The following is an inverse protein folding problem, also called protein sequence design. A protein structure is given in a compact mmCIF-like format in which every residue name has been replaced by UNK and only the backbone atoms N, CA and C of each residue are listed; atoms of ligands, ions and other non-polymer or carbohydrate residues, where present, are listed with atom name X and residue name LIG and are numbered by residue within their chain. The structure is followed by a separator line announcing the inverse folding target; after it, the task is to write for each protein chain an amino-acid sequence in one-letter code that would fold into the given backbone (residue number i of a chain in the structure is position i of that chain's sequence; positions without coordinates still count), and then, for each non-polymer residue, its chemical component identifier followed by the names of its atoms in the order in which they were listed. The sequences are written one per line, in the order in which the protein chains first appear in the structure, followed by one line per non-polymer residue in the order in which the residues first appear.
data_IF_607716916743
#
_entry.id   IF_607716916743
#
_cell.length_a   1.000
_cell.length_b   1.000
_cell.length_c   1.000
_cell.angle_alpha   90.00
_cell.angle_beta   90.00
_cell.angle_gamma   90.00
#
_symmetry.space_group_name_H-M   'P 1'
#
loop_
_entity.id
_entity.type
_entity.pdbx_description
1 polymer ?
#
# COMPACT_ATOMS: atom_id res chain seq x y z
N UNK A 1 -12.81 27.84 0.85
CA UNK A 1 -11.39 27.64 1.06
C UNK A 1 -10.97 26.47 0.71
N UNK A 2 -9.39 26.36 0.54
CA UNK A 2 -8.99 25.12 0.62
C UNK A 2 -7.71 25.14 1.28
N UNK A 3 -7.68 24.15 1.96
CA UNK A 3 -6.38 23.92 3.23
C UNK A 3 -6.31 21.92 2.94
N UNK A 4 -5.08 22.28 3.72
CA UNK A 4 -4.69 21.03 4.56
C UNK A 4 -5.38 20.66 6.06
N UNK A 5 -4.33 19.56 6.26
CA UNK A 5 -5.43 19.19 7.59
C UNK A 5 -5.45 19.95 8.44
N UNK A 6 -4.12 21.25 9.04
CA UNK A 6 -4.61 22.13 10.06
C UNK A 6 -5.98 22.57 9.99
N UNK A 7 -6.05 22.66 8.61
CA UNK A 7 -7.62 23.87 8.17
C UNK A 7 -8.91 23.82 9.13
N UNK A 8 -8.79 22.58 9.35
CA UNK A 8 -9.80 22.52 10.68
C UNK A 8 -10.55 23.39 11.59
N UNK A 9 -9.29 23.91 11.95
CA UNK A 9 -8.47 24.72 13.47
C UNK A 9 -9.14 26.21 13.14
N UNK A 10 -9.74 26.81 11.73
CA UNK A 10 -9.89 27.94 11.63
C UNK A 10 -10.70 28.65 11.90
N UNK A 11 -10.90 29.47 12.31
CA UNK A 11 -12.29 30.14 13.05
C UNK A 11 -13.18 30.86 12.47
N UNK A 12 -14.21 29.60 11.30
CA UNK A 12 -14.97 29.95 10.24
C UNK A 12 -15.98 30.94 10.80
N UNK A 13 -16.94 31.90 9.70
CA UNK A 13 -18.15 32.14 10.42
C UNK A 13 -18.93 31.77 9.12
N UNK A 14 -20.13 31.48 10.00
CA UNK A 14 -21.34 30.82 8.84
C UNK A 14 -20.86 29.59 7.76
N UNK A 15 -20.16 28.94 8.57
CA UNK A 15 -19.22 27.10 8.09
C UNK A 15 -20.40 26.63 7.99
N UNK A 16 -20.93 26.24 6.34
CA UNK A 16 -22.49 25.68 5.38
C UNK A 16 -21.60 24.43 5.41
N UNK A 17 -20.93 24.03 4.56
CA UNK A 17 -20.43 22.93 3.96
C UNK A 17 -18.55 22.80 4.14
N UNK A 18 -18.50 21.57 4.51
CA UNK A 18 -17.51 20.65 4.56
C UNK A 18 -17.23 19.31 3.55
N UNK A 19 -15.92 20.04 3.08
CA UNK A 19 -15.62 18.64 1.60
C UNK A 19 -14.29 18.10 2.34
N UNK A 20 -14.27 16.83 2.88
CA UNK A 20 -13.12 16.18 2.78
C UNK A 20 -12.82 15.33 1.84
N UNK A 21 -11.91 15.65 1.22
CA UNK A 21 -11.52 14.49 -0.21
C UNK A 21 -10.69 13.45 0.44
N UNK A 22 -10.50 12.56 -0.82
CA UNK A 22 -9.42 11.00 -0.38
C UNK A 22 -9.97 11.42 1.23
N UNK A 23 -10.95 10.87 1.85
CA UNK A 23 -11.47 10.98 3.30
C UNK A 23 -10.46 9.38 3.92
N UNK A 24 -9.88 8.84 3.10
CA UNK A 24 -9.24 7.36 3.77
C UNK A 24 -8.00 7.55 4.01
N UNK A 25 -6.73 8.74 3.47
CA UNK A 25 -5.55 9.50 3.34
C UNK A 25 -5.14 9.26 4.94
N UNK A 26 -4.18 8.38 5.26
CA UNK A 26 -3.80 8.28 6.47
C UNK A 26 -3.28 9.65 6.82
N UNK A 27 -2.71 10.44 6.00
CA UNK A 27 -2.03 11.77 6.46
C UNK A 27 -3.36 12.62 7.14
N UNK A 28 -4.10 12.30 7.00
CA UNK A 28 -5.43 12.75 7.74
C UNK A 28 -5.20 13.11 9.54
N UNK A 29 -4.44 11.62 9.50
CA UNK A 29 -4.41 11.80 10.98
C UNK A 29 -3.01 11.99 11.22
N UNK A 30 -2.96 12.88 12.71
CA UNK A 30 -1.63 13.74 13.28
C UNK A 30 -0.99 12.76 14.07
N UNK A 31 0.21 12.24 13.93
CA UNK A 31 1.08 11.11 14.69
C UNK A 31 1.62 11.96 15.67
N UNK A 32 2.59 13.48 14.97
CA UNK A 32 3.26 14.52 15.45
C UNK A 32 3.16 15.39 15.21
N UNK A 33 3.89 16.49 15.93
CA UNK A 33 3.50 16.62 17.52
C UNK A 33 2.02 16.55 17.83
N UNK A 34 2.32 16.78 18.92
CA UNK A 34 0.92 16.68 20.09
C UNK A 34 -0.21 17.72 19.96
N UNK A 35 -1.26 17.96 20.18
CA UNK A 35 -2.14 16.79 20.00
C UNK A 35 -2.51 16.19 19.12
N UNK A 36 -2.80 15.01 19.21
CA UNK A 36 -3.40 14.04 17.95
C UNK A 36 -4.49 13.63 17.66
N UNK A 37 -4.94 14.22 16.37
CA UNK A 37 -6.49 14.14 15.57
C UNK A 37 -6.39 13.50 14.64
N UNK A 38 -7.61 13.77 14.24
CA UNK A 38 -8.08 13.11 12.94
C UNK A 38 -8.59 14.01 12.20
N UNK A 39 -8.59 14.78 11.23
CA UNK A 39 -8.69 16.14 10.47
C UNK A 39 -10.23 15.60 9.70
N UNK A 40 -10.39 14.57 9.36
CA UNK A 40 -11.89 14.08 9.06
C UNK A 40 -13.08 13.98 10.03
N UNK A 41 -12.61 13.49 11.07
CA UNK A 41 -13.13 13.21 12.30
C UNK A 41 -13.56 14.46 12.98
N UNK A 42 -12.82 15.18 12.68
CA UNK A 42 -12.24 17.16 13.35
C UNK A 42 -13.50 17.57 12.74
N UNK A 43 -13.58 17.02 11.23
CA UNK A 43 -14.06 18.03 10.13
C UNK A 43 -15.73 17.47 10.76
N UNK A 44 -16.14 16.42 11.01
CA UNK A 44 -17.07 15.48 11.31
C UNK A 44 -17.96 16.27 12.45
N UNK A 45 -17.32 16.45 13.55
CA UNK A 45 -17.29 17.11 14.52
C UNK A 45 -17.71 18.88 14.18
N UNK A 46 -17.01 19.37 13.70
CA UNK A 46 -17.09 20.70 13.05
C UNK A 46 -18.31 20.61 12.45
N UNK A 47 -18.33 20.43 11.88
CA UNK A 47 -20.04 20.23 11.14
C UNK A 47 -21.21 20.50 11.76
N UNK A 48 -21.13 18.85 12.99
CA UNK A 48 -21.91 19.06 14.06
C UNK A 48 -22.44 20.32 14.83
N UNK A 49 -20.94 21.35 15.24
CA UNK A 49 -21.02 21.99 16.20
C UNK A 49 -21.72 23.25 15.21
N UNK A 50 -21.24 23.58 14.01
CA UNK A 50 -21.25 24.77 13.02
C UNK A 50 -23.46 24.56 12.54
N UNK A 51 -23.98 23.48 12.86
CA UNK A 51 -25.11 23.17 12.15
C UNK A 51 -24.82 22.93 10.59
N UNK A 52 -23.70 22.67 10.14
CA UNK A 52 -23.13 22.70 8.78
C UNK A 52 -23.14 21.08 7.92
N UNK A 53 -22.83 20.90 6.85
CA UNK A 53 -23.15 19.81 6.64
C UNK A 53 -21.60 19.60 5.78
N UNK A 54 -21.26 17.57 6.00
CA UNK A 54 -19.98 17.42 5.20
C UNK A 54 -20.19 16.39 4.34
N UNK A 55 -19.32 16.38 3.70
CA UNK A 55 -19.19 15.45 2.28
C UNK A 55 -17.72 14.94 2.32
N UNK A 56 -17.71 13.31 2.20
CA UNK A 56 -16.51 12.19 2.54
C UNK A 56 -16.53 11.98 1.34
N UNK A 57 -15.29 12.72 0.48
CA UNK A 57 -15.13 11.90 -1.24
C UNK A 57 -14.03 11.01 -0.88
N UNK A 58 -14.02 9.72 -1.67
CA UNK A 58 -13.06 8.89 -1.99
C UNK A 58 -13.50 7.83 -2.88
N UNK A 59 -12.56 7.45 -3.72
CA UNK A 59 -12.60 5.72 -4.62
C UNK A 59 -12.86 4.72 -4.12
N UNK A 60 -11.49 5.09 -2.54
CA UNK A 60 -11.63 3.93 -1.76
C UNK A 60 -11.85 4.28 -0.30
N UNK A 61 -13.20 4.24 0.00
CA UNK A 61 -13.38 4.60 1.38
C UNK A 61 -12.97 3.93 2.43
N UNK A 62 -12.31 4.18 3.60
CA UNK A 62 -12.03 3.93 4.77
C UNK A 62 -13.37 2.99 5.46
N UNK A 63 -12.87 1.82 6.05
CA UNK A 63 -13.69 1.09 7.19
C UNK A 63 -14.70 1.43 7.47
N UNK A 64 -14.14 2.74 8.04
CA UNK A 64 -15.03 3.34 9.52
C UNK A 64 -16.17 3.85 8.60
N UNK A 65 -15.93 4.29 7.86
CA UNK A 65 -17.03 5.33 7.08
C UNK A 65 -17.59 4.54 6.15
N UNK A 66 -17.17 3.28 5.24
CA UNK A 66 -18.21 2.52 5.08
C UNK A 66 -18.84 1.77 5.77
N UNK A 67 -18.64 1.32 7.31
CA UNK A 67 -18.97 0.69 8.25
C UNK A 67 -20.35 1.76 8.63
N UNK A 68 -19.98 2.99 8.68
CA UNK A 68 -21.48 4.01 9.06
C UNK A 68 -22.10 4.52 8.17
N UNK A 69 -21.76 3.89 6.71
CA UNK A 69 -22.53 3.97 5.77
C UNK A 69 -23.95 3.11 5.62
N UNK A 70 -22.61 1.88 5.81
CA UNK A 70 -24.09 0.75 6.14
C UNK A 70 -24.89 0.71 7.24
N UNK A 71 -24.37 1.27 8.41
CA UNK A 71 -25.14 1.43 9.58
C UNK A 71 -26.41 2.69 9.45
N UNK A 72 -26.30 3.26 8.29
CA UNK A 72 -27.37 4.45 8.13
C UNK A 72 -26.81 5.82 8.90
N UNK A 73 -25.90 5.63 9.83
CA UNK A 73 -25.46 6.90 9.71
C UNK A 73 -24.96 7.99 9.25
N UNK A 74 -24.45 7.79 7.33
CA UNK A 74 -23.95 8.53 6.92
C UNK A 74 -25.22 8.28 5.64
N UNK A 75 -25.03 9.10 4.90
CA UNK A 75 -26.30 8.82 3.34
C UNK A 75 -24.99 8.31 2.62
N UNK A 76 -25.02 7.68 1.80
CA UNK A 76 -24.46 7.14 0.54
C UNK A 76 -24.72 7.42 -0.58
N UNK A 77 -23.40 7.65 -1.35
CA UNK A 77 -24.06 7.79 -3.11
C UNK A 77 -22.57 7.35 -3.65
N UNK A 78 -22.83 6.60 -4.50
CA UNK A 78 -21.76 5.87 -5.21
C UNK A 78 -22.38 6.52 -7.00
N UNK A 79 -21.04 7.04 -7.47
CA UNK A 79 -20.92 7.61 -8.47
C UNK A 79 -20.19 6.60 -9.31
N UNK A 80 -20.98 5.75 -10.20
CA UNK A 80 -20.70 4.66 -10.96
C UNK A 80 -20.06 4.79 -12.46
N UNK A 81 -20.09 6.36 -13.02
CA UNK A 81 -19.94 6.75 -14.48
C UNK A 81 -18.69 7.74 -14.08
N UNK A 82 -17.83 7.66 -14.95
CA UNK A 82 -16.31 8.57 -15.09
C UNK A 82 -17.35 9.65 -15.71
N UNK A 83 -16.48 10.94 -15.62
CA UNK A 83 -16.61 11.92 -16.06
C UNK A 83 -15.95 11.77 -17.33
N UNK A 84 -17.16 12.25 -18.76
CA UNK A 84 -16.25 11.82 -19.97
C UNK A 84 -16.47 9.95 -20.98
N UNK A 85 -17.20 9.50 -19.85
CA UNK A 85 -17.31 8.09 -20.44
C UNK A 85 -16.15 7.73 -20.35
N UNK A 86 -14.55 7.64 -19.93
CA UNK A 86 -13.63 6.92 -20.22
C UNK A 86 -13.62 5.95 -19.38
N UNK A 87 -13.30 5.10 -20.33
CA UNK A 87 -13.32 3.00 -19.92
C UNK A 87 -12.26 3.44 -18.80
N UNK A 88 -12.22 1.82 -18.44
CA UNK A 88 -11.47 1.76 -17.17
C UNK A 88 -9.80 0.86 -18.29
N UNK A 89 -8.72 1.21 -17.19
CA UNK A 89 -7.52 0.56 -18.43
C UNK A 89 -7.64 -0.80 -17.62
N UNK A 90 -7.25 -2.20 -19.07
CA UNK A 90 -6.90 -3.08 -18.93
C UNK A 90 -6.37 -3.68 -17.60
N UNK A 91 -6.38 -4.21 -16.83
CA UNK A 91 -6.18 -4.86 -15.82
C UNK A 91 -5.35 -6.35 -15.95
N UNK A 92 -3.91 -6.72 -15.28
CA UNK A 92 -4.16 -7.74 -16.13
C UNK A 92 -2.85 -8.32 -14.46
N UNK A 93 -3.25 -9.52 -14.34
CA UNK A 93 -2.63 -10.13 -13.13
C UNK A 93 -1.54 -11.50 -13.44
N UNK A 94 -0.44 -10.73 -13.10
CA UNK A 94 0.78 -12.14 -13.43
C UNK A 94 1.11 -12.92 -12.29
N UNK A 95 1.02 -13.97 -11.90
CA UNK A 95 1.79 -15.07 -11.17
C UNK A 95 2.78 -15.32 -11.37
N UNK A 96 3.80 -14.49 -10.98
CA UNK A 96 5.28 -14.75 -10.20
C UNK A 96 5.88 -16.11 -10.08
N UNK A 97 5.08 -16.89 -9.55
CA UNK A 97 5.35 -17.92 -9.04
C UNK A 97 5.80 -19.29 -10.37
N UNK A 98 4.66 -18.99 -11.15
CA UNK A 98 5.28 -19.47 -12.37
C UNK A 98 6.20 -18.96 -13.77
N UNK A 99 6.53 -17.45 -13.63
CA UNK A 99 7.62 -17.36 -13.98
C UNK A 99 9.03 -17.03 -13.64
N UNK A 100 9.31 -17.22 -12.52
CA UNK A 100 10.10 -18.08 -11.70
C UNK A 100 10.90 -19.19 -12.25
N UNK A 101 9.76 -19.99 -12.73
CA UNK A 101 10.68 -21.40 -13.87
C UNK A 101 11.19 -21.19 -14.43
N UNK A 102 11.20 -19.91 -15.10
CA UNK A 102 11.43 -19.73 -16.33
C UNK A 102 13.35 -18.96 -15.94
N UNK A 103 14.27 -19.55 -16.71
CA UNK A 103 15.96 -19.33 -16.55
C UNK A 103 16.39 -18.15 -16.11
N UNK A 104 15.20 -16.97 -16.53
CA UNK A 104 15.07 -15.81 -16.20
C UNK A 104 14.58 -15.04 -14.81
N UNK A 105 15.72 -15.20 -13.62
CA UNK A 105 15.01 -14.71 -12.43
C UNK A 105 14.89 -13.31 -12.27
N UNK A 106 13.82 -12.89 -13.32
CA UNK A 106 13.88 -11.70 -13.38
C UNK A 106 12.91 -10.93 -12.38
N UNK A 107 13.10 -9.52 -11.63
CA UNK A 107 11.46 -9.06 -11.08
C UNK A 107 11.06 -9.01 -11.67
N UNK A 108 10.76 -8.89 -12.90
CA UNK A 108 9.88 -8.41 -14.01
C UNK A 108 9.13 -9.52 -14.73
N UNK A 109 8.13 -9.73 -14.66
CA UNK A 109 7.30 -10.98 -15.76
C UNK A 109 8.00 -10.56 -17.35
N UNK A 110 7.91 -11.53 -17.61
CA UNK A 110 8.31 -11.67 -19.29
C UNK A 110 7.29 -10.81 -20.15
N UNK A 111 5.80 -11.14 -19.68
CA UNK A 111 4.85 -9.90 -20.23
C UNK A 111 5.04 -8.79 -20.01
N UNK A 112 5.71 -8.37 -18.57
CA UNK A 112 5.78 -7.18 -18.36
C UNK A 112 6.66 -6.00 -19.02
N UNK A 113 8.06 -6.98 -19.05
CA UNK A 113 8.92 -6.62 -20.06
C UNK A 113 8.87 -6.13 -21.56
N UNK A 114 7.80 -7.45 -22.42
CA UNK A 114 7.15 -7.22 -23.32
C UNK A 114 6.45 -6.09 -23.78
N UNK A 115 5.29 -6.21 -22.71
CA UNK A 115 4.83 -4.42 -22.82
C UNK A 115 5.19 -3.18 -22.51
N UNK A 116 6.55 -3.05 -21.79
CA UNK A 116 7.52 -1.77 -21.03
C UNK A 116 7.81 -1.60 -22.90
N UNK A 117 8.48 -2.46 -23.43
CA UNK A 117 9.49 -2.53 -24.94
C UNK A 117 8.56 -2.09 -25.72
N UNK A 118 7.56 -2.67 -26.13
CA UNK A 118 6.41 -2.08 -27.06
C UNK A 118 5.57 -0.77 -26.90
N UNK A 119 5.45 -0.75 -25.21
CA UNK A 119 4.82 1.05 -25.05
C UNK A 119 6.22 2.33 -25.93
N UNK A 120 7.25 1.66 -25.14
CA UNK A 120 8.70 2.87 -25.62
C UNK A 120 8.70 3.00 -27.52
N UNK A 121 8.57 1.51 -27.65
CA UNK A 121 9.08 1.75 -29.06
C UNK A 121 7.70 2.46 -30.09
N UNK A 122 6.52 2.41 -29.75
CA UNK A 122 5.27 3.46 -29.48
C UNK A 122 5.30 4.91 -29.64
N UNK A 123 6.56 5.25 -28.76
CA UNK A 123 6.81 6.76 -28.55
C UNK A 123 6.13 6.82 -27.31
N UNK A 124 5.23 6.19 -26.40
CA UNK A 124 4.71 6.16 -25.49
C UNK A 124 5.38 6.38 -23.97
N UNK A 125 5.14 6.53 -22.85
CA UNK A 125 5.37 6.67 -21.69
C UNK A 125 5.07 5.49 -20.55
N UNK A 126 5.83 4.99 -20.23
CA UNK A 126 5.71 3.46 -19.04
C UNK A 126 5.70 4.21 -17.30
N UNK A 127 5.08 3.95 -16.47
CA UNK A 127 5.39 4.21 -15.24
C UNK A 127 5.30 2.79 -14.48
N UNK A 128 6.15 2.57 -13.66
CA UNK A 128 6.66 1.38 -13.02
C UNK A 128 6.28 2.01 -11.47
N UNK A 129 5.05 1.09 -10.91
CA UNK A 129 4.86 1.47 -8.97
C UNK A 129 5.32 0.36 -8.48
N UNK A 130 6.15 0.25 -7.99
CA UNK A 130 6.71 -0.72 -6.39
C UNK A 130 7.01 -0.20 -5.23
N UNK A 131 5.53 -1.16 -4.57
CA UNK A 131 5.09 -0.61 -2.86
C UNK A 131 6.16 -1.42 -2.01
N UNK A 132 7.71 -1.21 -2.61
CA UNK A 132 8.33 -1.58 -1.70
C UNK A 132 9.79 -0.43 -1.15
N UNK A 133 9.83 -0.34 0.09
CA UNK A 133 10.95 1.12 0.27
C UNK A 133 12.04 0.07 0.76
N UNK A 134 12.75 0.23 0.70
CA UNK A 134 14.39 0.12 1.22
C UNK A 134 14.90 -1.78 0.57
N UNK A 135 15.99 -2.02 1.23
CA UNK A 135 16.47 -3.10 0.39
C UNK A 135 16.03 -4.43 1.95
N UNK A 136 14.96 -5.10 1.68
CA UNK A 136 14.46 -5.85 2.84
C UNK A 136 14.50 -7.16 2.20
N UNK A 137 15.50 -8.07 2.47
CA UNK A 137 15.85 -9.33 1.98
C UNK A 137 14.64 -10.59 2.76
N UNK A 138 14.49 -10.98 1.64
CA UNK A 138 13.70 -12.16 2.32
C UNK A 138 14.12 -13.40 2.64
N UNK A 139 14.08 -14.39 3.35
CA UNK A 139 14.58 -15.43 3.26
C UNK A 139 13.13 -16.56 3.09
N UNK A 140 12.96 -16.72 1.84
CA UNK A 140 12.16 -17.79 0.74
C UNK A 140 12.47 -19.26 0.22
N UNK A 141 11.56 -20.44 0.57
CA UNK A 141 12.10 -21.53 -0.26
C UNK A 141 11.87 -21.55 -1.79
N UNK A 142 12.73 -21.73 -2.58
CA UNK A 142 13.43 -21.57 -3.85
C UNK A 142 12.16 -22.54 -4.69
N UNK A 143 11.65 -23.90 -4.07
CA UNK A 143 10.82 -25.01 -4.36
C UNK A 143 9.23 -24.47 -4.59
N UNK A 144 9.10 -24.23 -3.33
CA UNK A 144 7.87 -23.84 -3.21
C UNK A 144 7.41 -22.26 -2.79
N UNK A 145 8.33 -21.34 -2.93
CA UNK A 145 8.16 -19.85 -2.54
C UNK A 145 7.36 -19.34 -1.40
N UNK A 146 7.40 -20.21 -0.19
CA UNK A 146 7.31 -20.24 1.20
C UNK A 146 8.26 -19.48 1.67
N UNK A 147 7.38 -18.03 2.28
CA UNK A 147 8.26 -17.00 3.32
C UNK A 147 8.48 -17.68 4.67
N UNK A 148 8.86 -17.24 5.46
CA UNK A 148 9.41 -17.38 6.61
C UNK A 148 8.46 -16.17 7.41
N UNK A 149 7.26 -16.27 7.82
CA UNK A 149 6.23 -15.46 8.67
C UNK A 149 6.69 -15.21 9.95
N UNK A 150 6.62 -14.18 11.04
CA UNK A 150 6.53 -14.01 12.23
C UNK A 150 5.53 -14.85 12.72
N UNK A 151 6.47 -15.25 14.18
CA UNK A 151 4.81 -16.48 14.72
C UNK A 151 4.14 -15.29 15.39
N UNK A 152 4.28 -14.18 15.77
CA UNK A 152 3.45 -13.10 16.76
C UNK A 152 2.87 -12.08 15.76
N UNK A 153 3.53 -11.56 14.51
CA UNK A 153 2.91 -10.96 13.35
C UNK A 153 2.69 -11.43 12.09
N UNK A 154 1.43 -11.46 11.47
CA UNK A 154 1.51 -12.11 10.19
C UNK A 154 2.43 -11.07 9.35
N UNK A 155 3.46 -11.18 8.94
CA UNK A 155 4.22 -10.10 8.43
C UNK A 155 5.75 -11.38 8.06
N UNK A 156 6.34 -11.50 7.18
CA UNK A 156 7.18 -12.01 6.48
C UNK A 156 8.78 -11.28 7.44
N UNK A 157 9.20 -12.23 7.51
CA UNK A 157 10.23 -12.21 8.61
C UNK A 157 11.75 -11.44 7.93
N UNK A 158 12.38 -10.85 8.23
CA UNK A 158 13.89 -9.96 7.54
C UNK A 158 14.70 -10.76 7.45
N UNK A 159 15.50 -11.01 6.20
CA UNK A 159 16.68 -11.99 6.92
C UNK A 159 18.05 -10.59 6.98
N UNK A 160 18.86 -11.01 7.75
CA UNK A 160 20.14 -10.17 8.21
C UNK A 160 21.04 -10.84 7.86
N UNK A 161 21.94 -10.68 6.25
CA UNK A 161 23.28 -11.38 6.14
C UNK A 161 24.27 -11.55 7.24
N UNK A 162 24.72 -10.21 7.93
CA UNK A 162 25.55 -9.98 8.62
C UNK A 162 25.90 -11.38 9.84
N UNK A 163 24.48 -11.38 10.62
CA UNK A 163 24.23 -12.01 11.68
C UNK A 163 23.63 -13.33 11.58
N UNK A 164 22.99 -13.71 10.36
CA UNK A 164 22.52 -14.80 9.73
C UNK A 164 21.33 -15.23 10.81
N UNK A 165 20.44 -14.47 10.46
CA UNK A 165 19.31 -14.33 11.45
C UNK A 165 18.06 -13.41 10.78
N UNK A 166 16.53 -14.19 11.11
CA UNK A 166 15.47 -13.70 10.37
C UNK A 166 14.49 -12.21 11.87
N UNK A 167 14.52 -11.62 11.59
CA UNK A 167 13.94 -10.43 12.20
C UNK A 167 12.71 -10.18 11.72
N UNK A 168 11.78 -9.85 13.11
CA UNK A 168 10.70 -8.73 12.16
C UNK A 168 10.78 -7.78 13.04
N UNK A 169 10.68 -6.61 12.02
CA UNK A 169 10.69 -5.54 12.64
C UNK A 169 9.56 -4.62 12.79
N UNK A 170 8.76 -5.51 13.29
CA UNK A 170 7.54 -4.90 13.51
C UNK A 170 7.17 -5.26 15.06
N UNK A 171 7.53 -6.27 16.20
CA UNK A 171 7.42 -6.75 17.37
C UNK A 171 9.18 -6.94 17.92
N UNK A 172 10.13 -6.92 17.08
CA UNK A 172 11.36 -7.46 17.25
C UNK A 172 11.67 -8.98 17.47
N UNK A 173 10.63 -10.10 17.04
CA UNK A 173 10.99 -11.42 17.20
C UNK A 173 12.44 -11.69 16.31
N UNK A 174 12.98 -12.69 16.87
CA UNK A 174 14.34 -12.82 15.78
C UNK A 174 14.40 -14.67 16.19
N UNK A 175 14.84 -15.29 14.96
CA UNK A 175 15.11 -16.40 14.88
C UNK A 175 16.51 -16.94 14.06
N UNK A 176 16.72 -18.14 14.23
CA UNK A 176 18.24 -18.48 12.90
C UNK A 176 17.42 -18.40 11.73
N UNK A 177 18.03 -18.16 10.27
CA UNK A 177 17.92 -18.92 9.12
C UNK A 177 18.31 -20.21 9.12
N UNK A 178 17.07 -21.18 9.11
CA UNK A 178 17.19 -22.37 8.64
C UNK A 178 17.47 -22.78 7.18
N UNK A 179 17.95 -23.56 6.75
CA UNK A 179 18.24 -24.30 5.60
C UNK A 179 17.01 -25.23 5.22
N UNK A 180 16.25 -25.89 6.41
CA UNK A 180 15.29 -26.44 5.44
C UNK A 180 14.00 -25.42 5.39
N UNK A 181 12.87 -25.77 5.09
CA UNK A 181 11.72 -25.31 4.61
C UNK A 181 10.89 -26.44 5.23
N UNK A 182 10.14 -25.61 5.90
CA UNK A 182 9.05 -25.79 7.13
C UNK A 182 8.16 -26.55 6.44
N UNK A 183 7.34 -26.34 5.71
CA UNK A 183 6.33 -26.19 4.37
C UNK A 183 6.71 -27.40 3.38
N UNK A 184 7.69 -27.70 2.74
CA UNK A 184 8.11 -29.00 1.85
C UNK A 184 8.92 -29.78 2.04
N UNK A 185 9.72 -29.52 3.02
CA UNK A 185 11.07 -30.25 3.32
C UNK A 185 12.02 -29.81 2.54
N UNK A 186 12.19 -29.26 1.61
CA UNK A 186 13.37 -28.40 0.69
C UNK A 186 14.35 -27.99 1.54
N UNK A 187 15.80 -28.35 1.27
CA UNK A 187 17.08 -27.77 1.73
C UNK A 187 17.21 -26.37 1.07
N UNK A 188 15.98 -26.03 -0.14
CA UNK A 188 16.69 -25.01 -1.18
C UNK A 188 16.36 -23.40 -0.46
N UNK A 189 16.98 -23.13 0.54
CA UNK A 189 16.35 -21.69 1.28
C UNK A 189 17.37 -20.80 0.12
N UNK A 190 16.67 -19.93 -0.31
CA UNK A 190 17.42 -19.11 -1.03
C UNK A 190 16.92 -17.45 0.01
N UNK A 191 18.02 -17.02 -0.54
CA UNK A 191 18.10 -15.51 -0.17
C UNK A 191 17.81 -14.08 -1.13
N UNK A 192 16.25 -13.86 -1.12
CA UNK A 192 16.05 -12.68 -2.39
C UNK A 192 15.43 -11.50 -1.60
N UNK A 193 16.31 -10.42 -2.17
CA UNK A 193 16.22 -8.94 -2.02
C UNK A 193 16.19 -7.80 -2.71
N UNK A 194 15.51 -7.35 -3.18
CA UNK A 194 15.41 -6.38 -4.08
C UNK A 194 14.95 -5.03 -3.29
N UNK A 195 15.68 -3.72 -3.94
CA UNK A 195 15.14 -2.83 -3.05
C UNK A 195 14.89 -1.50 -3.91
N UNK A 196 14.65 -0.73 -3.21
CA UNK A 196 14.97 0.66 -4.63
C UNK A 196 16.04 0.94 -4.34
N UNK A 197 17.04 1.07 -3.68
CA UNK A 197 18.49 1.62 -3.40
C UNK A 197 19.38 0.59 -4.39
N UNK A 198 18.61 -0.47 -4.64
CA UNK A 198 19.63 -1.34 -5.95
C UNK A 198 19.47 -0.50 -7.46
N UNK A 199 19.41 0.33 -7.65
CA UNK A 199 18.55 1.43 -8.83
C UNK A 199 20.07 2.17 -9.39
N UNK A 200 21.02 2.44 -8.23
CA UNK A 200 22.63 2.70 -8.55
C UNK A 200 23.11 2.20 -9.75
N UNK A 201 22.98 0.58 -9.90
CA UNK A 201 23.78 -0.16 -10.79
C UNK A 201 23.11 -0.29 -12.19
N UNK A 202 21.68 -0.03 -12.42
CA UNK A 202 21.01 -0.39 -13.50
C UNK A 202 21.09 1.03 -14.35
N UNK A 203 21.29 2.26 -13.95
CA UNK A 203 21.14 3.48 -15.32
C UNK A 203 22.50 3.47 -15.30
#
# INVERSE_FOLDING_TARGET
MVGARSSVFLPFKNLGLIIVDEEHEISYKQQEPSPRYNARDSAIYLSKINNSKVILGSATPSIESSFNANKYKYGYVKLNERFGNIEMPNIFTIDMKNELKHEYSSIFSVRLVEEIDKTIKNGRQVILFRNRRGYSPQWLCDSCGNNIMCDNCDVSLTYHLSSNILKCHYCGFSSKAEKKCSTCGSETMIYKGDGTQDRKSVV
#
